data_IF_025110777998
#
_entry.id   IF_025110777998
#
_cell.length_a   1.000
_cell.length_b   1.000
_cell.length_c   1.000
_cell.angle_alpha   90.00
_cell.angle_beta   90.00
_cell.angle_gamma   90.00
#
_symmetry.space_group_name_H-M   'P 1'
#
loop_
_entity.id
_entity.type
_entity.pdbx_description
1 polymer ?
#
# COMPACT_ATOMS: atom_id res chain seq x y z
N UNK A 1 2.75 12.17 -13.16
CA UNK A 1 3.14 11.10 -13.88
C UNK A 1 1.72 10.19 -13.61
N UNK A 2 1.15 9.51 -14.45
CA UNK A 2 -0.15 8.82 -13.24
C UNK A 2 0.11 8.19 -12.54
N UNK A 3 -0.60 8.83 -11.63
CA UNK A 3 -0.46 7.97 -9.85
C UNK A 3 -1.35 6.29 -10.07
N UNK A 4 -0.20 5.16 -10.40
CA UNK A 4 -0.79 3.90 -9.76
C UNK A 4 -1.88 4.29 -8.20
N UNK A 5 -2.84 3.62 -8.37
CA UNK A 5 -3.38 3.33 -7.75
C UNK A 5 -3.07 1.94 -6.52
N UNK A 6 -3.15 1.76 -5.27
CA UNK A 6 -2.95 0.81 -4.30
C UNK A 6 -3.17 -0.45 -5.20
N UNK A 7 -4.22 -0.87 -5.58
CA UNK A 7 -5.10 -1.77 -6.36
C UNK A 7 -4.51 -2.32 -7.25
N UNK A 8 -4.21 -1.09 -8.06
CA UNK A 8 -3.26 -1.15 -9.89
C UNK A 8 -2.24 -1.94 -9.53
N UNK A 9 -0.81 -1.62 -8.72
CA UNK A 9 0.36 -1.48 -8.70
C UNK A 9 -0.16 -3.25 -8.07
N UNK A 10 -1.03 -3.59 -7.10
CA UNK A 10 -1.45 -5.05 -6.12
C UNK A 10 -1.77 -5.62 -7.41
N UNK A 11 -2.53 -5.75 -8.01
CA UNK A 11 -2.88 -6.36 -9.61
C UNK A 11 -2.01 -6.59 -10.16
N UNK A 12 -0.69 -5.71 -10.60
CA UNK A 12 -0.02 -5.93 -11.54
C UNK A 12 1.51 -6.85 -10.75
N UNK A 13 1.35 -6.49 -9.23
CA UNK A 13 2.72 -7.29 -8.72
C UNK A 13 1.76 -8.94 -8.90
N UNK A 14 0.63 -9.00 -8.64
CA UNK A 14 0.02 -10.43 -8.43
C UNK A 14 0.23 -11.20 -9.57
N UNK A 15 -0.17 -10.41 -11.00
CA UNK A 15 0.16 -11.01 -12.21
C UNK A 15 0.82 -11.07 -12.85
N UNK A 16 2.44 -10.63 -12.15
CA UNK A 16 3.76 -11.03 -12.41
C UNK A 16 4.26 -12.21 -11.42
N UNK A 17 3.88 -12.35 -10.30
CA UNK A 17 3.65 -13.41 -9.49
C UNK A 17 3.37 -14.69 -10.40
N UNK A 18 1.93 -14.57 -10.62
CA UNK A 18 1.21 -16.03 -10.85
C UNK A 18 2.24 -16.42 -12.32
N UNK A 19 2.55 -15.45 -13.33
CA UNK A 19 3.10 -15.49 -14.65
C UNK A 19 4.84 -16.10 -14.33
N UNK A 20 5.81 -15.61 -12.95
CA UNK A 20 6.84 -16.51 -13.02
C UNK A 20 6.23 -18.13 -11.92
N UNK A 21 5.95 -17.93 -11.06
CA UNK A 21 5.93 -19.19 -10.24
C UNK A 21 5.52 -20.34 -10.52
N UNK A 22 5.16 -20.51 -12.04
CA UNK A 22 5.37 -21.55 -12.73
C UNK A 22 6.53 -21.96 -13.55
N UNK A 23 7.59 -21.20 -13.26
CA UNK A 23 8.69 -21.44 -14.28
C UNK A 23 9.53 -21.83 -13.40
N UNK A 24 10.36 -22.76 -14.43
CA UNK A 24 11.61 -23.35 -13.38
C UNK A 24 12.42 -22.36 -13.27
N UNK A 25 13.34 -22.25 -12.31
CA UNK A 25 14.29 -20.88 -11.96
C UNK A 25 13.81 -19.68 -11.38
N UNK A 26 12.51 -19.58 -11.40
CA UNK A 26 11.89 -18.18 -10.87
C UNK A 26 11.66 -17.93 -9.35
N UNK A 27 11.41 -19.38 -8.82
CA UNK A 27 10.98 -19.28 -7.20
C UNK A 27 11.38 -18.33 -6.28
N UNK A 28 12.52 -17.65 -6.26
CA UNK A 28 12.93 -16.79 -5.57
C UNK A 28 12.32 -15.41 -5.59
N UNK A 29 11.98 -15.08 -7.43
CA UNK A 29 11.62 -13.80 -7.59
C UNK A 29 10.02 -14.25 -7.56
N UNK A 30 9.09 -15.02 -7.20
CA UNK A 30 7.85 -15.24 -6.47
C UNK A 30 8.06 -14.87 -5.23
N UNK A 31 8.71 -15.44 -4.64
CA UNK A 31 9.31 -14.51 -3.29
C UNK A 31 8.81 -13.28 -3.28
N UNK A 32 10.09 -12.93 -3.58
CA UNK A 32 10.28 -11.30 -3.75
C UNK A 32 9.11 -10.30 -3.91
N UNK A 33 8.27 -10.86 -5.67
CA UNK A 33 7.11 -10.29 -5.77
C UNK A 33 5.61 -10.64 -4.71
N UNK A 34 5.60 -11.81 -3.74
CA UNK A 34 5.08 -11.80 -2.19
C UNK A 34 5.47 -10.90 -1.20
N UNK A 35 6.28 -10.66 -1.05
CA UNK A 35 7.13 -9.52 -0.06
C UNK A 35 6.74 -8.66 -0.46
N UNK A 36 7.16 -7.77 -1.53
CA UNK A 36 6.58 -6.81 -1.78
C UNK A 36 4.99 -6.44 -1.93
N UNK A 37 4.19 -7.11 -2.40
CA UNK A 37 2.86 -7.17 -2.24
C UNK A 37 2.66 -6.64 -1.18
N UNK A 38 2.78 -7.43 0.18
CA UNK A 38 2.68 -7.43 1.96
C UNK A 38 3.78 -5.83 1.94
N UNK A 39 4.54 -5.78 1.90
CA UNK A 39 5.36 -4.24 1.89
C UNK A 39 4.53 -3.32 1.60
N UNK A 40 3.57 -3.26 0.48
CA UNK A 40 3.12 -2.01 -0.45
C UNK A 40 1.60 -1.94 0.52
N UNK A 41 0.85 -3.45 0.94
CA UNK A 41 -0.04 -3.12 1.83
C UNK A 41 0.24 -3.04 2.91
N UNK A 42 1.23 -3.50 4.19
CA UNK A 42 1.43 -2.45 5.12
C UNK A 42 1.79 -1.02 5.24
N UNK A 43 2.74 -0.37 3.99
CA UNK A 43 2.74 1.30 3.64
C UNK A 43 1.72 1.69 3.37
N UNK A 44 0.55 1.34 2.70
CA UNK A 44 -0.57 2.09 2.44
C UNK A 44 -1.88 1.99 3.60
N UNK A 45 -1.60 0.86 4.61
CA UNK A 45 -2.44 0.69 5.58
C UNK A 45 -1.54 1.83 7.07
N UNK A 46 -0.18 1.60 6.63
CA UNK A 46 0.46 2.83 7.65
C UNK A 46 -0.15 4.19 7.74
N UNK A 47 -0.15 4.92 6.04
CA UNK A 47 -0.14 6.17 5.28
C UNK A 47 -2.14 6.06 5.80
N UNK A 48 -3.00 5.51 5.52
CA UNK A 48 -4.33 5.47 6.03
C UNK A 48 -4.41 5.66 7.39
N UNK A 49 -3.53 5.26 8.05
CA UNK A 49 -3.51 5.25 10.12
C UNK A 49 -3.28 6.49 10.15
N UNK A 50 -2.05 7.21 9.48
CA UNK A 50 -1.39 8.49 9.38
C UNK A 50 -2.40 9.46 9.34
N UNK A 51 -3.43 9.35 7.85
CA UNK A 51 -4.02 10.38 7.40
C UNK A 51 -5.47 10.44 8.37
N UNK A 52 -5.52 9.62 9.04
CA UNK A 52 -6.68 9.32 9.85
C UNK A 52 -6.89 9.76 11.65
N UNK A 53 -5.34 10.01 11.97
CA UNK A 53 -4.69 10.53 12.78
C UNK A 53 -3.94 12.07 12.41
N UNK A 54 -4.36 12.64 11.47
CA UNK A 54 -3.64 14.37 10.94
C UNK A 54 -4.71 14.56 11.13
N UNK A 55 -6.38 14.18 10.52
CA UNK A 55 -7.42 14.46 10.37
C UNK A 55 -8.34 14.66 11.79
N UNK A 56 -7.82 13.71 12.78
CA UNK A 56 -8.43 14.27 14.18
C UNK A 56 -7.41 15.00 14.87
N UNK A 57 -5.93 15.37 14.43
CA UNK A 57 -5.14 16.93 14.84
C UNK A 57 -6.35 17.83 14.56
N UNK A 58 -6.44 17.99 13.06
CA UNK A 58 -6.86 19.09 12.27
C UNK A 58 -8.65 19.60 13.05
N UNK A 59 -9.13 18.84 13.11
CA UNK A 59 -10.69 18.52 13.52
C UNK A 59 -10.69 18.94 15.09
N UNK A 60 -9.54 18.74 15.88
CA UNK A 60 -9.36 19.04 17.18
C UNK A 60 -8.46 20.40 17.32
N UNK A 61 -8.60 20.84 16.42
CA UNK A 61 -7.69 22.50 16.09
C UNK A 61 -8.94 23.56 17.57
N UNK A 62 -8.26 24.33 18.01
CA UNK A 62 -8.75 24.98 19.28
C UNK A 62 -9.59 26.25 18.73
N UNK A 63 -10.28 26.26 17.52
CA UNK A 63 -11.17 27.29 17.00
C UNK A 63 -12.82 27.10 17.93
N UNK A 64 -13.23 26.01 18.46
CA UNK A 64 -14.23 25.81 19.20
C UNK A 64 -14.69 26.66 20.16
N UNK A 65 -13.06 27.11 20.97
CA UNK A 65 -13.56 27.61 22.22
C UNK A 65 -13.31 28.97 22.47
N UNK A 66 -13.96 29.59 20.78
CA UNK A 66 -14.69 30.96 20.88
C UNK A 66 -16.48 31.18 20.24
N UNK A 67 -16.67 30.60 21.49
CA UNK A 67 -18.51 30.87 21.01
C UNK A 67 -18.95 31.06 22.36
#
# INVERSE_FOLDING_TARGET
MPEYTKDEALAFIESMRVLVASRVGFKWLAEKLSHLSAYIESITDENDELKARLDQVDSSSPSDLKR
#
